data_IF_627386328182
#
_entry.id   IF_627386328182
#
_cell.length_a   1.000
_cell.length_b   1.000
_cell.length_c   1.000
_cell.angle_alpha   90.00
_cell.angle_beta   90.00
_cell.angle_gamma   90.00
#
_symmetry.space_group_name_H-M   'P 1'
#
loop_
_entity.id
_entity.type
_entity.pdbx_description
1 polymer ?
#
# COMPACT_ATOMS: atom_id res chain seq x y z
N UNK A 1 3.75 19.02 -63.55
CA UNK A 1 3.00 19.74 -62.05
C UNK A 1 3.14 18.28 -61.75
N UNK A 2 4.20 18.65 -60.42
CA UNK A 2 4.13 17.64 -59.35
C UNK A 2 3.06 17.31 -57.91
N UNK A 3 3.37 16.42 -57.58
CA UNK A 3 2.43 15.30 -56.61
C UNK A 3 2.47 16.32 -55.45
N UNK A 4 1.36 16.13 -55.04
CA UNK A 4 1.42 15.44 -53.53
C UNK A 4 -0.26 14.94 -53.10
N UNK A 5 -0.33 13.98 -52.69
CA UNK A 5 -1.20 13.05 -51.55
C UNK A 5 0.02 12.87 -50.60
N UNK A 6 -0.51 12.57 -49.39
CA UNK A 6 -0.19 12.14 -47.71
C UNK A 6 -0.33 12.57 -46.61
N UNK A 7 -1.59 12.52 -45.76
CA UNK A 7 -1.27 11.17 -44.94
C UNK A 7 -1.72 11.50 -43.66
N UNK A 8 -2.70 11.60 -42.71
CA UNK A 8 -2.62 12.02 -41.28
C UNK A 8 -1.88 11.01 -40.40
N UNK A 9 -2.18 11.40 -39.40
CA UNK A 9 -0.76 10.95 -38.78
C UNK A 9 -1.49 9.40 -38.12
N UNK A 10 -1.14 8.24 -38.71
CA UNK A 10 -1.16 6.76 -38.31
C UNK A 10 -0.81 6.50 -36.69
N UNK A 11 -1.94 6.52 -35.69
CA UNK A 11 -2.09 6.10 -34.66
C UNK A 11 -1.49 4.65 -34.37
N UNK A 12 -0.34 3.96 -34.72
CA UNK A 12 -0.07 2.89 -34.85
C UNK A 12 -0.14 2.29 -33.04
N UNK A 13 -0.21 0.72 -33.22
CA UNK A 13 0.07 0.23 -31.96
C UNK A 13 1.30 -0.47 -31.66
N UNK A 14 1.70 0.41 -30.53
CA UNK A 14 3.08 0.45 -30.24
C UNK A 14 4.02 1.08 -29.00
N UNK A 15 3.12 1.64 -27.82
CA UNK A 15 3.63 2.71 -27.12
C UNK A 15 4.55 2.00 -26.03
N UNK A 16 5.83 2.07 -26.96
CA UNK A 16 7.69 2.10 -26.04
C UNK A 16 7.27 3.16 -25.24
N UNK A 17 7.06 2.98 -23.76
CA UNK A 17 7.34 3.85 -22.89
C UNK A 17 8.33 4.45 -23.11
N UNK A 18 8.81 6.02 -23.57
CA UNK A 18 9.92 6.77 -23.97
C UNK A 18 10.50 6.66 -22.49
N UNK A 19 11.58 6.28 -22.29
CA UNK A 19 12.32 6.41 -21.01
C UNK A 19 12.70 8.33 -20.73
N UNK A 20 12.01 8.68 -19.63
CA UNK A 20 12.39 10.29 -19.15
C UNK A 20 13.64 10.59 -19.68
N UNK A 21 14.32 12.05 -20.10
CA UNK A 21 15.69 11.91 -20.44
C UNK A 21 15.80 12.65 -19.22
N UNK A 22 17.14 12.73 -18.40
CA UNK A 22 17.41 13.38 -17.36
C UNK A 22 17.41 14.58 -17.30
N UNK A 23 17.29 15.17 -18.53
CA UNK A 23 16.82 16.99 -18.78
C UNK A 23 15.30 16.79 -18.27
N UNK A 24 14.52 16.27 -18.71
CA UNK A 24 13.21 15.92 -18.37
C UNK A 24 12.72 15.61 -16.68
N UNK A 25 13.22 14.91 -16.48
CA UNK A 25 13.53 14.45 -15.04
C UNK A 25 14.16 15.87 -14.05
N UNK A 26 15.05 16.45 -14.47
CA UNK A 26 15.35 17.28 -13.95
C UNK A 26 14.00 18.27 -14.02
N UNK A 27 13.67 18.73 -14.57
CA UNK A 27 12.66 19.63 -14.91
C UNK A 27 11.52 19.40 -14.19
N UNK A 28 11.16 18.00 -14.19
CA UNK A 28 10.10 17.59 -13.35
C UNK A 28 10.36 17.81 -11.81
N UNK A 29 11.49 17.55 -11.10
CA UNK A 29 12.10 17.61 -10.16
C UNK A 29 12.34 18.96 -9.70
N UNK A 30 12.44 19.81 -10.67
CA UNK A 30 12.54 21.43 -10.50
C UNK A 30 10.79 21.82 -10.21
N UNK A 31 9.82 21.25 -10.71
CA UNK A 31 8.31 21.65 -10.81
C UNK A 31 8.02 21.47 -9.80
N UNK A 32 8.10 20.06 -9.28
CA UNK A 32 7.91 19.30 -8.03
C UNK A 32 8.26 19.93 -6.45
N UNK A 33 9.61 20.93 -6.75
CA UNK A 33 9.81 21.57 -5.74
C UNK A 33 9.91 23.13 -5.63
N UNK A 34 8.84 23.29 -6.72
CA UNK A 34 7.83 24.69 -7.08
C UNK A 34 6.90 24.43 -6.32
N UNK A 35 6.00 23.21 -6.59
CA UNK A 35 4.21 22.15 -5.85
C UNK A 35 4.62 22.72 -4.29
N UNK A 36 3.16 23.42 -4.23
CA UNK A 36 2.93 23.57 -3.11
C UNK A 36 2.63 21.16 -2.44
N UNK A 37 3.27 21.91 -1.39
CA UNK A 37 3.72 19.68 -0.33
C UNK A 37 1.89 19.94 0.05
N UNK A 38 1.32 20.46 -0.02
CA UNK A 38 -0.13 20.35 0.65
C UNK A 38 -0.83 19.47 -0.46
N UNK A 39 -0.87 19.60 -1.67
CA UNK A 39 -1.06 19.18 -2.93
C UNK A 39 -0.95 17.38 -3.32
N UNK A 40 0.39 17.32 -3.27
CA UNK A 40 1.44 16.47 -3.45
C UNK A 40 0.93 15.20 -2.08
N UNK A 41 0.63 15.98 -0.93
CA UNK A 41 0.04 15.19 0.02
C UNK A 41 -1.22 14.93 0.07
N UNK A 42 -2.56 15.85 -0.11
CA UNK A 42 -3.60 15.30 -0.63
C UNK A 42 -4.04 14.53 -1.69
N UNK A 43 -3.05 14.46 -3.19
CA UNK A 43 -3.17 13.55 -4.04
C UNK A 43 -2.52 11.55 -3.27
N UNK A 44 -1.49 12.39 -2.80
CA UNK A 44 -1.21 10.74 -2.21
C UNK A 44 -2.53 10.23 -1.16
N UNK A 45 -3.00 11.03 -0.27
CA UNK A 45 -3.67 10.45 0.62
C UNK A 45 -5.09 9.74 -0.57
N UNK A 46 -5.28 10.42 -1.89
CA UNK A 46 -6.38 10.00 -2.29
C UNK A 46 -5.99 8.91 -2.97
N UNK A 47 -4.77 8.33 -3.20
CA UNK A 47 -4.53 7.28 -3.80
C UNK A 47 -4.10 6.59 -2.70
N UNK A 48 -4.02 6.71 -1.65
CA UNK A 48 -4.25 5.63 -0.68
C UNK A 48 -5.68 5.32 -0.19
N UNK A 49 -6.40 6.56 0.13
CA UNK A 49 -8.06 6.32 0.04
C UNK A 49 -8.77 5.34 -0.91
N UNK A 50 -8.70 5.82 -2.07
CA UNK A 50 -9.16 4.94 -2.81
C UNK A 50 -8.58 3.42 -3.57
N UNK A 51 -6.95 3.03 -3.41
CA UNK A 51 -6.73 2.01 -2.93
C UNK A 51 -7.25 0.99 -1.52
N UNK A 52 -7.71 2.14 -0.38
CA UNK A 52 -8.95 1.21 0.53
C UNK A 52 -10.31 1.19 0.16
N UNK A 53 -10.67 2.04 -0.72
CA UNK A 53 -11.95 1.28 -1.09
C UNK A 53 -12.17 0.28 -1.62
N UNK A 54 -11.39 0.07 -2.93
CA UNK A 54 -11.45 -1.11 -3.85
C UNK A 54 -11.34 -2.44 -2.75
N UNK A 55 -10.28 -2.80 -1.82
CA UNK A 55 -9.80 -3.65 -0.91
C UNK A 55 -10.35 -3.37 0.32
N UNK A 56 -11.62 -2.87 0.28
CA UNK A 56 -12.35 -3.11 1.63
C UNK A 56 -13.10 -4.25 2.01
N UNK A 57 -12.94 -4.58 2.99
CA UNK A 57 -13.37 -6.20 3.83
C UNK A 57 -11.90 -7.07 4.14
N UNK A 58 -10.86 -6.86 3.08
CA UNK A 58 -9.56 -7.51 2.93
C UNK A 58 -8.26 -6.85 4.10
N UNK A 59 -7.47 -7.43 4.49
CA UNK A 59 -6.03 -6.85 5.76
C UNK A 59 -5.51 -5.74 4.75
N UNK A 60 -5.61 -5.76 3.63
CA UNK A 60 -4.71 -4.93 3.00
C UNK A 60 -5.79 -3.29 3.06
N UNK A 61 -6.93 -3.33 2.85
CA UNK A 61 -7.21 -1.96 3.12
C UNK A 61 -7.06 -1.52 4.27
N UNK A 62 -7.17 -2.45 5.53
CA UNK A 62 -6.66 -1.86 7.05
C UNK A 62 -5.12 -0.96 6.93
N UNK A 63 -4.14 -1.68 6.02
CA UNK A 63 -3.00 -1.00 5.76
C UNK A 63 -2.98 0.10 5.38
N UNK A 64 -3.84 0.25 4.12
CA UNK A 64 -3.88 1.59 3.15
C UNK A 64 -4.66 2.40 4.01
N UNK A 65 -5.26 2.44 4.91
CA UNK A 65 -6.35 2.78 5.85
C UNK A 65 -5.27 3.93 6.84
N UNK A 66 -4.21 3.15 7.95
CA UNK A 66 -3.20 3.31 8.17
C UNK A 66 -2.22 3.87 7.98
N UNK A 67 -2.02 3.72 6.52
CA UNK A 67 -0.90 4.80 5.55
C UNK A 67 -1.52 6.10 5.41
N UNK A 68 -2.92 6.08 5.06
CA UNK A 68 -3.51 7.27 5.04
C UNK A 68 -3.71 7.79 6.23
N UNK A 69 -3.87 7.36 7.70
CA UNK A 69 -3.84 8.27 8.57
C UNK A 69 -2.60 8.31 9.33
N UNK A 70 -1.52 7.66 9.26
CA UNK A 70 -0.27 8.40 9.79
C UNK A 70 0.63 9.52 8.60
N UNK A 71 0.22 9.23 7.16
CA UNK A 71 -0.04 10.78 6.28
C UNK A 71 -0.69 12.15 6.82
N UNK A 72 -2.09 11.35 7.48
CA UNK A 72 -2.85 12.84 7.28
C UNK A 72 -2.02 13.60 9.05
N UNK A 73 -1.76 12.49 10.01
CA UNK A 73 -0.98 13.21 11.19
C UNK A 73 0.14 13.76 11.13
N UNK A 74 1.01 13.22 9.97
CA UNK A 74 2.41 13.28 9.43
C UNK A 74 1.98 15.39 9.27
N UNK A 75 1.00 15.67 8.49
CA UNK A 75 0.82 17.33 8.30
C UNK A 75 0.35 17.99 8.96
N UNK A 76 -0.49 17.43 10.26
CA UNK A 76 -1.51 17.96 10.97
C UNK A 76 -0.87 19.27 11.29
N UNK A 77 0.53 19.64 11.41
CA UNK A 77 0.43 20.66 12.34
C UNK A 77 1.43 21.52 10.82
N UNK A 78 1.25 21.32 10.25
CA UNK A 78 1.70 22.23 8.76
C UNK A 78 0.76 22.55 7.73
N UNK A 79 -0.09 21.40 7.27
CA UNK A 79 -1.51 22.08 6.72
C UNK A 79 -2.62 22.89 6.95
N UNK A 80 -3.05 23.32 6.23
CA UNK A 80 -4.85 24.04 6.78
C UNK A 80 -5.26 23.11 7.10
N UNK A 81 -6.17 23.63 8.26
CA UNK A 81 -7.56 22.93 8.97
C UNK A 81 -8.65 22.18 8.09
N UNK A 82 -8.87 22.59 6.97
CA UNK A 82 -9.88 22.45 6.40
C UNK A 82 -9.16 20.84 5.59
N UNK A 83 -8.32 20.86 5.20
CA UNK A 83 -7.35 19.79 4.54
C UNK A 83 -7.60 18.67 5.65
N UNK A 84 -7.01 18.97 7.04
CA UNK A 84 -6.95 17.74 8.21
C UNK A 84 -8.22 17.57 8.12
N UNK A 85 -9.21 18.52 8.41
CA UNK A 85 -10.56 17.87 8.62
C UNK A 85 -11.11 16.81 7.50
N UNK A 86 -10.96 17.07 6.47
CA UNK A 86 -11.40 16.30 4.82
C UNK A 86 -11.00 14.61 5.16
N UNK A 87 -9.50 14.91 5.33
CA UNK A 87 -8.50 13.80 5.70
C UNK A 87 -9.40 12.72 6.95
N UNK A 88 -10.11 13.22 8.30
CA UNK A 88 -10.17 13.00 8.83
C UNK A 88 -11.80 11.94 9.14
N UNK A 89 -12.87 13.14 8.34
CA UNK A 89 -13.94 12.52 7.88
C UNK A 89 -13.67 11.48 6.90
N UNK A 90 -12.80 11.43 5.58
CA UNK A 90 -12.64 10.34 5.13
C UNK A 90 -11.75 9.29 5.75
N UNK A 91 -11.27 9.13 6.63
CA UNK A 91 -10.50 8.37 7.29
C UNK A 91 -11.73 7.54 8.39
N UNK A 92 -12.34 8.28 8.41
CA UNK A 92 -13.79 7.57 9.46
C UNK A 92 -14.13 7.04 8.98
N UNK A 93 -14.96 7.61 7.22
CA UNK A 93 -16.22 6.72 6.34
C UNK A 93 -15.38 5.20 5.91
N UNK A 94 -13.79 5.19 5.83
CA UNK A 94 -13.10 4.12 5.41
C UNK A 94 -13.24 3.36 6.60
N UNK A 95 -13.19 3.75 7.94
CA UNK A 95 -13.02 2.55 8.67
C UNK A 95 -13.99 2.23 9.12
N UNK A 96 -15.21 2.87 9.11
CA UNK A 96 -16.35 1.93 8.95
C UNK A 96 -16.79 1.39 8.27
N UNK A 97 -16.87 1.65 6.79
CA UNK A 97 -16.76 0.75 5.56
C UNK A 97 -16.19 -0.66 5.57
N UNK A 98 -14.88 -0.82 6.51
CA UNK A 98 -14.05 -1.32 6.29
C UNK A 98 -14.50 -2.94 7.68
N UNK A 99 -15.11 -2.32 8.50
CA UNK A 99 -15.65 -2.83 9.49
C UNK A 99 -16.71 -3.34 9.00
N UNK A 100 -17.68 -2.75 8.23
CA UNK A 100 -19.02 -3.43 7.61
C UNK A 100 -18.60 -4.29 6.19
N UNK A 101 -17.64 -4.15 5.68
CA UNK A 101 -17.29 -4.99 4.83
C UNK A 101 -16.54 -6.60 5.16
N UNK A 102 -15.90 -6.21 6.27
CA UNK A 102 -15.16 -7.52 6.99
C UNK A 102 -16.46 -8.33 7.48
N UNK A 103 -17.15 -7.67 8.04
CA UNK A 103 -18.68 -8.39 8.95
C UNK A 103 -19.49 -9.29 7.68
N UNK A 104 -19.70 -8.42 6.50
CA UNK A 104 -20.62 -8.95 5.39
C UNK A 104 -19.47 -9.97 5.15
N UNK A 105 -17.89 -10.00 4.74
CA UNK A 105 -17.22 -11.21 4.63
C UNK A 105 -17.30 -12.43 4.98
N UNK A 106 -17.58 -12.23 6.06
CA UNK A 106 -17.44 -12.68 7.40
C UNK A 106 -18.77 -14.00 7.53
N UNK A 107 -19.69 -13.22 7.57
CA UNK A 107 -20.73 -13.64 7.06
C UNK A 107 -20.83 -14.78 5.89
N UNK A 108 -20.51 -14.43 4.35
CA UNK A 108 -20.44 -14.91 3.10
C UNK A 108 -19.67 -16.36 3.31
N UNK A 109 -18.52 -16.28 4.09
CA UNK A 109 -17.64 -17.32 4.48
C UNK A 109 -18.35 -18.32 5.55
N UNK A 110 -18.88 -18.02 6.41
CA UNK A 110 -19.56 -18.72 7.37
C UNK A 110 -20.51 -19.47 6.43
N UNK A 111 -21.50 -18.98 5.23
CA UNK A 111 -21.88 -19.69 4.59
C UNK A 111 -21.75 -20.22 3.56
N UNK A 112 -20.25 -20.18 3.46
CA UNK A 112 -19.84 -21.25 2.39
C UNK A 112 -19.48 -20.61 0.85
N UNK A 113 -20.24 -19.02 0.48
CA UNK A 113 -20.13 -18.52 -0.72
C UNK A 113 -18.66 -17.90 -1.11
N UNK A 114 -17.74 -17.98 0.05
CA UNK A 114 -16.35 -17.23 -0.51
C UNK A 114 -15.38 -18.37 -0.76
N UNK A 115 -14.91 -18.14 -2.07
CA UNK A 115 -13.85 -19.15 -1.96
C UNK A 115 -12.85 -18.46 -1.49
N UNK A 116 -11.69 -19.23 -0.93
CA UNK A 116 -10.43 -19.12 -0.05
C UNK A 116 -9.71 -18.32 -0.65
N UNK A 117 -9.45 -18.44 -1.80
CA UNK A 117 -8.45 -17.27 -2.64
C UNK A 117 -8.83 -15.78 -2.54
N UNK A 118 -9.85 -15.72 -1.61
CA UNK A 118 -10.07 -14.23 -1.79
C UNK A 118 -9.47 -13.29 -0.48
N UNK A 119 -9.63 -14.12 0.19
CA UNK A 119 -9.01 -13.83 1.94
C UNK A 119 -8.10 -13.33 1.68
N UNK A 120 -7.87 -12.35 1.11
CA UNK A 120 -6.71 -11.01 0.86
C UNK A 120 -5.48 -11.35 1.65
N UNK A 121 -4.24 -12.30 1.22
CA UNK A 121 -3.28 -12.36 2.44
C UNK A 121 -2.12 -11.72 1.69
N UNK A 122 -1.69 -10.31 1.43
CA UNK A 122 -0.25 -10.10 1.79
C UNK A 122 0.35 -11.37 2.18
N UNK A 123 1.54 -11.97 1.74
CA UNK A 123 2.18 -13.17 1.71
C UNK A 123 2.38 -12.82 3.36
N UNK A 124 1.49 -13.57 4.26
CA UNK A 124 2.62 -13.61 5.66
C UNK A 124 3.67 -14.56 5.89
N UNK A 125 4.71 -13.20 5.47
CA UNK A 125 5.77 -13.92 6.16
C UNK A 125 6.32 -14.52 7.43
N UNK A 126 7.34 -15.42 7.13
CA UNK A 126 7.09 -16.71 8.06
C UNK A 126 7.11 -16.27 9.59
N UNK A 127 5.66 -15.21 10.00
CA UNK A 127 5.91 -15.62 11.63
C UNK A 127 6.48 -17.14 12.64
N UNK A 128 7.36 -16.89 12.99
CA UNK A 128 8.03 -18.02 14.04
C UNK A 128 6.86 -18.81 14.63
N UNK A 129 6.74 -19.55 14.66
CA UNK A 129 5.54 -20.65 15.16
C UNK A 129 5.66 -19.84 16.89
N UNK A 130 4.74 -19.48 17.50
CA UNK A 130 4.38 -19.10 18.58
C UNK A 130 3.80 -20.72 19.58
N UNK A 131 5.14 -21.21 20.00
CA UNK A 131 5.29 -22.62 20.32
C UNK A 131 3.47 -22.30 21.40
N UNK A 132 2.83 -23.47 21.24
CA UNK A 132 1.75 -23.49 22.44
C UNK A 132 3.03 -24.17 23.87
N UNK A 133 2.49 -23.61 24.58
CA UNK A 133 3.12 -23.67 25.95
C UNK A 133 1.61 -25.18 26.81
N UNK A 134 2.34 -26.53 27.18
CA UNK A 134 1.37 -26.73 27.66
C UNK A 134 1.48 -28.37 27.42
N UNK A 135 3.03 -29.52 27.28
CA UNK A 135 2.86 -30.28 27.86
C UNK A 135 4.73 -30.89 28.20
N UNK A 136 4.31 -31.37 29.79
CA UNK A 136 5.47 -31.37 30.39
C UNK A 136 6.27 -32.90 30.19
N UNK A 137 7.00 -33.10 29.98
CA UNK A 137 7.85 -34.37 30.07
C UNK A 137 9.69 -34.03 30.14
N UNK A 138 9.69 -33.91 30.96
CA UNK A 138 11.91 -34.67 31.85
C UNK A 138 12.42 -35.46 30.97
N UNK A 139 13.05 -34.36 30.12
CA UNK A 139 14.38 -35.30 30.28
C UNK A 139 15.92 -34.47 29.58
N UNK A 140 16.11 -33.91 30.60
CA UNK A 140 17.76 -32.87 29.76
C UNK A 140 18.86 -34.77 30.23
N UNK A 141 20.00 -34.08 30.00
CA UNK A 141 21.29 -33.10 28.92
C UNK A 141 21.95 -33.86 28.24
N UNK A 142 22.90 -33.42 26.83
CA UNK A 142 23.79 -33.31 26.77
C UNK A 142 24.04 -33.28 25.31
N UNK A 143 24.77 -32.52 24.71
CA UNK A 143 25.96 -31.49 23.58
C UNK A 143 25.93 -30.84 22.97
N UNK A 144 26.86 -29.95 22.64
CA UNK A 144 27.78 -28.33 22.41
C UNK A 144 27.33 -27.87 21.08
N UNK A 145 26.93 -25.95 21.20
CA UNK A 145 27.33 -25.30 20.96
C UNK A 145 27.83 -25.33 19.41
N UNK A 146 26.64 -25.42 19.16
CA UNK A 146 26.88 -25.19 17.18
C UNK A 146 26.87 -23.72 16.95
N UNK A 147 27.70 -22.93 16.93
CA UNK A 147 28.20 -21.68 16.93
C UNK A 147 26.76 -20.57 16.20
N UNK A 148 26.04 -20.31 16.77
CA UNK A 148 25.26 -18.87 16.06
C UNK A 148 25.77 -17.94 15.60
N UNK A 149 26.00 -17.86 14.39
CA UNK A 149 26.33 -16.93 13.28
C UNK A 149 25.68 -15.80 13.61
N UNK A 150 25.90 -15.15 14.46
CA UNK A 150 25.39 -13.83 14.73
C UNK A 150 25.84 -12.87 13.37
N UNK A 151 25.40 -12.33 12.60
CA UNK A 151 25.47 -11.60 11.41
C UNK A 151 25.92 -9.80 12.09
N UNK A 152 27.35 -9.56 12.26
CA UNK A 152 27.40 -8.16 12.64
C UNK A 152 28.10 -7.50 11.51
N UNK A 153 27.19 -6.43 11.10
CA UNK A 153 27.14 -5.68 9.76
C UNK A 153 28.43 -4.80 10.04
N UNK A 154 29.11 -4.06 9.40
CA UNK A 154 29.85 -3.39 9.44
C UNK A 154 31.40 -3.38 9.81
N UNK A 155 32.71 -3.88 8.96
CA UNK A 155 33.69 -2.92 8.53
C UNK A 155 33.61 -2.14 7.69
#
# INVERSE_FOLDING_TARGET
>A
MAETSATGPDAGPGGQARQPTEEEVAAYLAELRRTDVTSVVAQSFSVLASGAEVKLGRRDARLLIDAAAALADAVRSHADERLVTQMDQALTQLRTAQVDAEDELNKLRAEGKLPEEEAGDLPTGDRPAQGDAGGADDTQPTRPAGTSRLWVPGR
#
